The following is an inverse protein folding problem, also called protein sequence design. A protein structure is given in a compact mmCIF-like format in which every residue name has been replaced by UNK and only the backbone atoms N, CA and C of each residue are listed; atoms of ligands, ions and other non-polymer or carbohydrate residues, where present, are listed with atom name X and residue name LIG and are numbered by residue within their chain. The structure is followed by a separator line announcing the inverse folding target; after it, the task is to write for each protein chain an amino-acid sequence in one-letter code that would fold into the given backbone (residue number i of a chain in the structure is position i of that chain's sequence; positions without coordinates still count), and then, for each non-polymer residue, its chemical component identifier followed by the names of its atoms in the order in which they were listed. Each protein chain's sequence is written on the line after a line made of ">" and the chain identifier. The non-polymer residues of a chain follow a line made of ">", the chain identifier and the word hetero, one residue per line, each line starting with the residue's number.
data_IF_268557914771
#
_entry.id   IF_268557914771
#
_cell.length_a   1.000
_cell.length_b   1.000
_cell.length_c   1.000
_cell.angle_alpha   90.00
_cell.angle_beta   90.00
_cell.angle_gamma   90.00
#
_symmetry.space_group_name_H-M   'P 1'
#
loop_
_entity.id
_entity.type
_entity.pdbx_description
1 polymer ?
#
# COMPACT_ATOMS: atom_id res chain seq x y z
N UNK A 1 -28.19 -5.10 -0.52
CA UNK A 1 -27.47 -3.96 0.33
C UNK A 1 -26.67 -4.86 0.79
N UNK A 2 -25.73 -5.34 0.43
CA UNK A 2 -24.51 -5.96 1.57
C UNK A 2 -23.05 -4.92 1.36
N UNK A 3 -22.96 -3.57 1.05
CA UNK A 3 -22.54 -2.54 1.58
C UNK A 3 -22.23 -1.95 2.91
N UNK A 4 -22.98 -1.84 3.90
CA UNK A 4 -22.42 -1.04 4.84
C UNK A 4 -21.67 -1.58 5.78
N UNK A 5 -21.17 -2.50 5.69
CA UNK A 5 -19.65 -2.99 6.79
C UNK A 5 -18.79 -3.38 6.05
N UNK A 6 -18.44 -2.72 4.60
CA UNK A 6 -17.54 -2.88 3.58
C UNK A 6 -16.06 -2.18 4.59
N UNK A 7 -15.15 -2.64 4.79
CA UNK A 7 -13.95 -2.06 4.91
C UNK A 7 -12.98 -2.25 3.81
N UNK A 8 -11.98 -1.48 4.12
CA UNK A 8 -11.11 -1.42 2.56
C UNK A 8 -10.05 -1.16 2.48
N UNK A 9 -8.37 -1.93 2.24
CA UNK A 9 -6.76 -1.33 2.67
C UNK A 9 -6.44 -1.31 1.22
N UNK A 10 -5.89 -1.08 0.97
CA UNK A 10 -4.31 -0.67 0.22
C UNK A 10 -3.02 -0.86 0.47
N UNK A 11 -1.93 -1.25 -0.15
CA UNK A 11 -0.66 -1.34 -0.01
C UNK A 11 -0.22 -0.34 -1.21
N UNK A 12 0.57 0.79 -0.47
CA UNK A 12 1.24 1.64 -2.08
C UNK A 12 2.68 1.05 -2.26
N UNK A 13 2.29 0.52 -3.76
CA UNK A 13 3.66 0.58 -4.62
C UNK A 13 4.74 1.41 -4.76
N UNK A 14 5.70 1.40 -5.11
CA UNK A 14 6.72 2.45 -5.64
C UNK A 14 6.39 2.46 -7.34
N UNK A 15 6.48 3.74 -7.70
CA UNK A 15 5.68 4.17 -8.70
C UNK A 15 6.77 4.62 -9.50
N UNK A 16 7.10 3.90 -10.84
CA UNK A 16 8.32 4.01 -11.65
C UNK A 16 8.64 5.65 -11.91
N UNK A 17 10.13 5.66 -11.80
CA UNK A 17 10.21 7.07 -12.42
C UNK A 17 9.84 7.87 -13.33
N UNK A 18 9.57 8.98 -13.19
CA UNK A 18 8.86 9.65 -14.21
C UNK A 18 9.87 10.19 -15.54
N UNK A 19 9.69 9.79 -16.47
CA UNK A 19 10.93 9.85 -17.53
C UNK A 19 12.22 10.95 -17.46
N UNK A 20 11.55 11.93 -16.66
CA UNK A 20 12.73 13.00 -15.85
C UNK A 20 13.93 12.41 -14.94
N UNK A 21 13.20 11.67 -13.97
CA UNK A 21 13.75 11.52 -13.43
C UNK A 21 15.12 10.00 -13.34
N UNK A 22 14.32 9.53 -14.40
CA UNK A 22 15.05 8.26 -15.37
C UNK A 22 16.23 8.94 -15.96
N UNK A 23 16.36 10.07 -16.96
CA UNK A 23 17.17 10.86 -17.64
C UNK A 23 18.27 11.35 -16.13
N UNK A 24 17.89 11.67 -15.42
CA UNK A 24 19.11 11.80 -14.37
C UNK A 24 19.68 10.68 -13.72
N UNK A 25 18.99 9.82 -13.42
CA UNK A 25 19.33 8.22 -13.20
C UNK A 25 20.46 7.54 -13.86
N UNK A 26 20.55 8.43 -15.68
CA UNK A 26 20.90 7.29 -16.24
C UNK A 26 20.67 5.96 -16.31
N UNK A 27 19.00 5.49 -15.43
CA UNK A 27 18.89 4.43 -15.90
C UNK A 27 18.33 4.04 -17.42
N UNK A 28 19.18 3.23 -17.82
CA UNK A 28 18.72 2.46 -19.12
C UNK A 28 18.19 1.29 -19.58
N UNK A 29 18.74 0.72 -18.65
CA UNK A 29 18.01 -1.23 -18.94
C UNK A 29 16.25 -1.07 -17.72
N UNK A 30 15.64 -2.31 -18.51
CA UNK A 30 14.24 -2.85 -17.91
C UNK A 30 14.76 -3.82 -16.00
N UNK A 31 15.85 -4.03 -16.41
CA UNK A 31 16.76 -4.84 -15.80
C UNK A 31 17.06 -3.58 -13.99
N UNK A 32 17.83 -2.52 -14.43
CA UNK A 32 18.49 -1.43 -13.51
C UNK A 32 17.36 -0.72 -12.90
N UNK A 33 16.13 -0.44 -13.84
CA UNK A 33 14.75 -0.25 -13.23
C UNK A 33 13.71 -1.20 -12.40
N UNK A 34 14.57 -2.12 -12.59
CA UNK A 34 13.74 -3.29 -11.31
C UNK A 34 14.68 -3.41 -9.95
N UNK A 35 15.76 -3.30 -10.66
CA UNK A 35 16.33 -3.21 -9.35
C UNK A 35 16.34 -2.03 -8.34
N UNK A 36 16.45 -0.85 -9.42
CA UNK A 36 15.65 0.62 -8.43
C UNK A 36 14.61 0.45 -7.67
N UNK A 37 13.43 0.34 -8.15
CA UNK A 37 12.14 -0.39 -7.74
C UNK A 37 12.31 -1.18 -6.33
N UNK A 38 13.58 -1.77 -6.48
CA UNK A 38 13.71 -2.66 -5.30
C UNK A 38 14.90 -2.23 -4.33
N UNK A 39 15.43 -1.05 -4.44
CA UNK A 39 16.08 0.08 -3.77
C UNK A 39 15.28 1.25 -3.60
N UNK A 40 14.42 2.01 -4.14
CA UNK A 40 13.35 2.56 -3.33
C UNK A 40 13.10 2.03 -2.15
N UNK A 41 13.27 2.95 -0.79
CA UNK A 41 13.02 2.30 0.58
C UNK A 41 11.10 2.40 0.10
N UNK A 42 10.18 0.87 0.48
CA UNK A 42 9.20 0.81 0.58
C UNK A 42 8.59 1.30 1.59
N UNK A 43 9.11 2.04 2.58
CA UNK A 43 8.53 3.22 3.43
C UNK A 43 7.95 4.30 2.76
N UNK A 44 6.90 4.84 3.13
CA UNK A 44 6.01 6.29 2.49
C UNK A 44 6.34 6.60 0.94
N UNK A 45 5.78 5.35 0.27
CA UNK A 45 5.94 5.42 -1.23
C UNK A 45 4.75 6.50 -1.41
N UNK A 46 5.17 7.45 -2.71
CA UNK A 46 4.02 8.51 -3.49
C UNK A 46 2.68 7.81 -3.65
N UNK A 47 2.33 6.84 -3.70
CA UNK A 47 1.20 5.42 -3.72
C UNK A 47 0.49 6.15 -2.50
N UNK A 48 1.33 5.40 -2.00
CA UNK A 48 0.83 5.26 -0.11
C UNK A 48 0.14 6.96 0.35
N UNK A 49 1.21 7.99 -0.39
CA UNK A 49 0.81 9.42 0.47
C UNK A 49 -0.43 9.96 -0.09
N UNK A 50 -0.61 9.45 -1.66
CA UNK A 50 -1.81 10.20 -1.88
C UNK A 50 -2.91 9.18 -1.66
N UNK A 51 -3.26 7.98 -1.68
CA UNK A 51 -3.93 7.14 -1.21
C UNK A 51 -4.28 7.27 0.23
N UNK A 52 -3.58 7.61 1.36
CA UNK A 52 -3.96 7.57 1.83
C UNK A 52 -4.43 8.96 2.51
N UNK A 53 -3.78 10.02 2.17
CA UNK A 53 -4.65 11.78 2.05
C UNK A 53 -6.14 11.47 1.01
N UNK A 54 -6.61 10.81 -0.18
CA UNK A 54 -7.42 10.35 -0.80
C UNK A 54 -8.76 9.90 0.66
N UNK A 55 -8.12 8.46 1.42
CA UNK A 55 -8.97 7.94 2.02
C UNK A 55 -9.37 9.15 2.72
N UNK A 56 -8.18 9.52 4.00
CA UNK A 56 -9.00 10.39 5.10
C UNK A 56 -9.93 11.49 4.61
N UNK A 57 -9.74 11.96 2.85
CA UNK A 57 -10.96 12.89 3.00
C UNK A 57 -12.39 12.44 2.41
N UNK A 58 -12.49 11.08 1.80
CA UNK A 58 -13.41 10.79 1.37
C UNK A 58 -14.27 9.65 3.07
N UNK A 59 -13.61 8.96 3.58
CA UNK A 59 -14.10 8.33 4.64
C UNK A 59 -13.80 9.35 6.05
N UNK A 60 -15.10 9.72 6.69
CA UNK A 60 -15.10 10.15 7.94
C UNK A 60 -14.37 9.59 8.95
N UNK A 61 -13.55 10.34 9.60
CA UNK A 61 -13.30 9.49 11.04
C UNK A 61 -14.36 9.01 11.89
N UNK A 62 -15.71 9.74 11.82
CA UNK A 62 -16.59 9.39 13.30
C UNK A 62 -17.24 7.82 12.97
N UNK A 63 -17.49 6.94 11.53
CA UNK A 63 -17.67 6.55 10.62
C UNK A 63 -17.01 4.94 10.31
N UNK A 64 -15.43 5.24 10.21
CA UNK A 64 -14.60 4.85 9.91
C UNK A 64 -13.08 4.72 10.59
N UNK A 65 -12.51 3.83 10.70
CA UNK A 65 -11.10 3.96 11.63
C UNK A 65 -10.14 3.43 10.58
N UNK A 66 -9.36 4.69 10.97
CA UNK A 66 -7.95 4.68 9.48
C UNK A 66 -6.84 4.41 10.42
N UNK A 67 -5.97 3.06 9.67
CA UNK A 67 -5.11 3.03 10.49
C UNK A 67 -3.68 2.73 8.92
N UNK A 68 -2.49 3.21 9.52
CA UNK A 68 -1.80 3.69 8.69
C UNK A 68 -0.32 3.27 9.01
N UNK A 69 0.00 2.12 8.42
CA UNK A 69 1.41 1.19 8.51
C UNK A 69 2.69 2.02 7.19
N UNK A 70 3.46 2.91 7.89
CA UNK A 70 4.20 3.91 7.03
C UNK A 70 5.77 3.18 6.19
N UNK A 71 6.11 1.96 7.16
CA UNK A 71 7.24 1.22 7.06
C UNK A 71 6.77 0.47 5.74
N UNK A 72 5.64 -0.32 5.54
CA UNK A 72 5.43 -1.11 4.80
C UNK A 72 4.67 -0.39 3.80
N UNK A 73 4.36 0.80 3.78
CA UNK A 73 2.88 1.65 2.97
C UNK A 73 1.71 1.30 2.76
N UNK A 74 1.60 0.69 3.60
CA UNK A 74 -0.28 -0.30 4.02
C UNK A 74 -1.13 0.70 4.51
N UNK A 75 -1.81 1.00 3.89
CA UNK A 75 -3.24 1.76 4.95
C UNK A 75 -4.35 0.72 5.18
N UNK A 76 -5.10 0.73 6.03
CA UNK A 76 -6.42 0.02 5.86
C UNK A 76 -7.54 1.29 7.09
N UNK A 77 -9.10 0.93 5.95
CA UNK A 77 -10.08 1.80 6.63
C UNK A 77 -11.16 0.44 6.85
N UNK A 78 -11.28 1.14 8.54
CA UNK A 78 -12.47 0.12 9.15
C UNK A 78 -13.98 0.48 9.48
N UNK A 79 -14.86 -0.08 8.89
CA UNK A 79 -15.88 0.87 9.07
C UNK A 79 -16.43 0.12 10.45
N UNK A 80 -16.41 1.25 11.19
CA UNK A 80 -16.79 1.11 12.63
C UNK A 80 -17.95 0.09 12.87
N UNK A 81 -19.02 0.09 12.15
CA UNK A 81 -20.02 -0.59 12.69
C UNK A 81 -19.86 -2.78 11.79
N UNK A 82 -18.78 -2.41 11.34
CA UNK A 82 -18.33 -3.98 11.04
C UNK A 82 -17.88 -4.92 12.67
N UNK A 83 -18.41 -5.77 13.11
CA UNK A 83 -18.23 -5.99 13.99
C UNK A 83 -17.55 -7.85 14.09
N UNK A 84 -16.66 -7.37 12.55
CA UNK A 84 -16.12 -8.76 12.34
C UNK A 84 -14.84 -9.20 13.48
N UNK A 85 -15.15 -10.06 14.22
CA UNK A 85 -13.79 -10.16 15.21
C UNK A 85 -12.47 -10.17 14.78
N UNK A 86 -11.38 -9.80 14.93
CA UNK A 86 -9.68 -9.97 14.42
C UNK A 86 -9.61 -9.76 13.14
N UNK A 87 -10.82 -8.30 12.77
CA UNK A 87 -10.78 -8.03 11.28
C UNK A 87 -9.18 -7.67 10.87
N UNK A 88 -8.88 -6.68 12.05
CA UNK A 88 -7.11 -6.26 11.62
C UNK A 88 -6.28 -7.21 11.93
N UNK A 89 -6.02 -8.45 12.33
CA UNK A 89 -5.58 -9.30 12.28
C UNK A 89 -5.39 -9.91 10.78
N UNK A 90 -6.88 -10.44 10.59
CA UNK A 90 -6.82 -11.01 9.42
C UNK A 90 -6.68 -10.35 7.98
N UNK A 91 -6.52 -9.01 8.31
CA UNK A 91 -6.16 -8.04 6.80
C UNK A 91 -4.66 -8.05 7.11
N UNK A 92 -3.95 -7.73 7.93
CA UNK A 92 -2.93 -7.79 7.90
C UNK A 92 -2.41 -8.91 7.67
N UNK A 93 -2.60 -10.38 8.07
CA UNK A 93 -2.26 -11.54 7.15
C UNK A 93 -2.22 -11.89 5.85
N UNK A 94 -3.27 -11.61 5.43
CA UNK A 94 -3.64 -11.23 4.03
C UNK A 94 -2.88 -10.11 3.35
N UNK A 95 -2.66 -8.86 4.02
CA UNK A 95 -1.39 -8.37 3.52
C UNK A 95 0.17 -8.87 3.10
N UNK A 96 0.39 -9.50 4.53
CA UNK A 96 1.89 -10.28 4.85
C UNK A 96 1.82 -11.42 3.23
N UNK A 97 0.89 -12.12 3.18
CA UNK A 97 0.49 -13.55 2.15
C UNK A 97 0.87 -13.01 0.70
N UNK A 98 0.03 -12.06 0.61
CA UNK A 98 -0.07 -11.65 -1.05
C UNK A 98 1.22 -10.22 -1.26
N UNK A 99 1.77 -9.72 -0.35
CA UNK A 99 2.80 -8.57 -0.50
C UNK A 99 4.28 -8.50 0.09
N UNK A 100 4.27 -9.23 1.17
CA UNK A 100 5.84 -9.91 1.91
C UNK A 100 6.21 -11.28 1.41
N UNK A 101 5.58 -11.91 0.50
CA UNK A 101 6.43 -13.13 0.10
C UNK A 101 6.76 -12.39 -1.10
N UNK A 102 8.38 -12.22 -0.97
CA UNK A 102 9.38 -11.86 -2.11
C UNK A 102 9.06 -13.56 -2.63
N UNK A 103 9.07 -13.79 -3.88
CA UNK A 103 8.72 -14.24 -4.75
C UNK A 103 10.29 -15.01 -4.60
N UNK A 104 10.49 -16.25 -4.14
CA UNK A 104 11.45 -16.71 -3.84
C UNK A 104 12.44 -16.93 -5.12
N UNK A 105 13.35 -16.27 -5.01
CA UNK A 105 14.31 -16.06 -6.30
C UNK A 105 15.03 -17.28 -6.78
N UNK A 106 13.73 -17.42 -7.67
CA UNK A 106 14.02 -18.93 -8.99
C UNK A 106 15.76 -18.82 -9.26
N UNK A 107 16.32 -18.93 -8.58
CA UNK A 107 17.97 -19.42 -9.17
C UNK A 107 17.77 -20.28 -10.22
#
# INVERSE_FOLDING_TARGET
>A
FKHELASFGFIGSNTILSAKEKTQKNLTSAQEKRQERRRENNENTRRFRIYAHLSKRIFNPDDYLHLEDVPNSSYLILNRLNKEPDLVTKVAQMFEENYLRDEPDNL
#
